data_IF_787544570254
#
_entry.id   IF_787544570254
#
_cell.length_a   1.000
_cell.length_b   1.000
_cell.length_c   1.000
_cell.angle_alpha   90.00
_cell.angle_beta   90.00
_cell.angle_gamma   90.00
#
_symmetry.space_group_name_H-M   'P 1'
#
loop_
_entity.id
_entity.type
_entity.pdbx_description
1 polymer ?
#
# COMPACT_ATOMS: atom_id res chain seq x y z
N UNK A 1 11.80 5.90 -11.68
CA UNK A 1 11.87 5.23 -10.72
C UNK A 1 10.70 4.72 -11.25
N UNK A 2 10.01 3.65 -11.14
CA UNK A 2 8.42 3.41 -11.17
C UNK A 2 8.13 3.07 -9.63
N UNK A 3 7.25 4.06 -8.97
CA UNK A 3 6.25 3.49 -8.47
C UNK A 3 4.80 3.74 -8.70
N UNK A 4 3.68 3.28 -8.36
CA UNK A 4 2.38 3.42 -8.32
C UNK A 4 1.65 3.66 -7.06
N UNK A 5 0.11 4.31 -6.81
CA UNK A 5 -0.52 4.27 -5.71
C UNK A 5 -1.98 3.87 -6.42
N UNK A 6 -2.62 3.45 -5.31
CA UNK A 6 -4.00 3.33 -5.41
C UNK A 6 -4.80 3.99 -3.89
N UNK A 7 -6.18 4.73 -4.34
CA UNK A 7 -6.80 5.76 -2.95
C UNK A 7 -7.21 4.27 -3.09
N UNK A 8 -7.21 3.77 -2.13
CA UNK A 8 -7.79 2.17 -1.23
C UNK A 8 -8.90 2.54 -0.98
N UNK A 9 -10.53 1.76 -0.91
CA UNK A 9 -11.75 2.41 -0.84
C UNK A 9 -12.23 0.73 -0.27
N UNK A 10 -11.86 -0.03 -0.36
CA UNK A 10 -11.86 -1.44 0.64
C UNK A 10 -11.14 -2.69 -0.40
N UNK A 11 -11.31 -3.45 0.41
CA UNK A 11 -10.54 -4.96 0.17
C UNK A 11 -11.67 -6.20 -0.48
N UNK A 12 -11.04 -6.55 -1.12
CA UNK A 12 -11.61 -8.14 -2.17
C UNK A 12 -10.55 -8.93 -1.73
N UNK A 13 -10.50 -9.92 -0.43
CA UNK A 13 -10.00 -10.86 0.21
C UNK A 13 -10.13 -12.20 -0.64
N UNK A 14 -10.78 -12.06 -1.73
CA UNK A 14 -10.74 -13.49 -3.17
C UNK A 14 -9.91 -13.16 -4.15
N UNK A 15 -9.05 -12.57 -3.97
CA UNK A 15 -7.87 -12.02 -5.05
C UNK A 15 -6.47 -11.71 -4.15
N UNK A 16 -5.32 -11.81 -5.00
CA UNK A 16 -4.06 -11.12 -4.32
C UNK A 16 -3.57 -10.33 -5.23
N UNK A 17 -2.38 -9.53 -4.15
CA UNK A 17 -1.61 -8.39 -5.32
C UNK A 17 -2.67 -6.94 -5.88
N UNK A 18 -2.08 -6.22 -6.72
CA UNK A 18 -3.06 -5.18 -6.27
C UNK A 18 -4.39 -5.51 -7.04
N UNK A 19 -4.78 -6.34 -7.12
CA UNK A 19 -6.81 -6.73 -7.05
C UNK A 19 -6.98 -6.92 -6.45
N UNK A 20 -6.44 -6.87 -4.97
CA UNK A 20 -7.00 -7.38 -3.64
C UNK A 20 -7.60 -5.98 -3.28
N UNK A 21 -7.16 -4.63 -3.53
CA UNK A 21 -7.24 -3.50 -3.16
C UNK A 21 -8.28 -3.28 -4.50
N UNK A 22 -9.44 -2.53 -3.49
CA UNK A 22 -10.61 -1.64 -4.63
C UNK A 22 -10.39 -0.11 -3.90
N UNK A 23 -11.00 0.77 -5.35
CA UNK A 23 -10.20 1.83 -5.26
C UNK A 23 -9.47 2.46 -6.90
N UNK A 24 -8.89 3.91 -6.73
CA UNK A 24 -9.12 4.38 -7.97
C UNK A 24 -6.55 4.58 -8.34
N UNK A 25 -6.35 4.12 -9.23
CA UNK A 25 -4.88 4.29 -9.20
C UNK A 25 -4.56 5.84 -9.54
N UNK A 26 -3.12 6.10 -8.60
CA UNK A 26 -3.38 7.39 -8.59
C UNK A 26 -2.15 7.54 -9.63
N UNK A 27 -2.42 9.23 -10.14
CA UNK A 27 -1.18 9.28 -11.51
C UNK A 27 0.43 9.99 -10.79
N UNK A 28 0.83 10.88 -9.52
CA UNK A 28 0.96 11.86 -8.88
C UNK A 28 2.41 10.96 -8.85
N UNK A 29 2.54 9.41 -8.42
CA UNK A 29 3.48 8.68 -8.47
C UNK A 29 4.06 8.19 -9.24
N UNK A 30 3.08 7.93 -10.66
CA UNK A 30 3.28 7.26 -11.44
C UNK A 30 4.64 7.83 -12.07
N UNK A 31 5.06 6.84 -13.19
CA UNK A 31 6.42 6.21 -14.30
C UNK A 31 5.91 7.69 -14.88
N UNK A 32 5.17 7.72 -15.69
CA UNK A 32 4.53 9.08 -16.24
C UNK A 32 4.42 10.73 -15.65
N UNK A 33 4.60 10.50 -14.40
CA UNK A 33 5.06 11.73 -14.01
C UNK A 33 6.31 12.50 -14.43
N UNK A 34 6.54 13.29 -14.90
CA UNK A 34 8.04 13.84 -15.39
C UNK A 34 8.50 14.45 -13.81
N UNK A 35 7.79 15.28 -13.16
CA UNK A 35 8.34 15.54 -11.96
C UNK A 35 8.41 15.04 -10.68
N UNK A 36 7.98 13.85 -10.30
CA UNK A 36 8.72 12.96 -9.80
C UNK A 36 10.04 12.87 -9.53
N UNK A 37 11.00 13.15 -10.21
CA UNK A 37 12.63 12.71 -10.71
C UNK A 37 13.21 14.33 -10.00
N UNK A 38 12.41 15.29 -10.01
CA UNK A 38 13.20 16.70 -9.35
C UNK A 38 12.20 17.29 -8.46
N UNK A 39 11.12 17.20 -8.03
CA UNK A 39 10.39 17.17 -6.88
C UNK A 39 10.39 16.59 -5.71
N UNK A 40 10.80 17.37 -4.21
CA UNK A 40 11.07 16.07 -3.24
C UNK A 40 10.33 16.38 -1.89
N UNK A 41 8.87 17.06 -2.55
CA UNK A 41 7.94 17.32 -1.86
C UNK A 41 6.29 17.06 -2.89
N UNK A 42 5.82 16.30 -3.06
CA UNK A 42 4.75 15.71 -3.68
C UNK A 42 2.88 16.08 -2.31
N UNK A 43 1.88 16.36 -3.23
CA UNK A 43 0.72 16.51 -2.56
C UNK A 43 -0.50 15.75 -3.23
N UNK A 44 -0.85 14.23 -2.39
CA UNK A 44 -1.05 13.34 -2.78
C UNK A 44 -2.80 13.85 -2.77
N UNK A 45 -3.52 14.57 -3.80
CA UNK A 45 -4.97 15.43 -3.83
C UNK A 45 -5.87 15.07 -4.66
N UNK A 46 -5.27 13.87 -5.53
CA UNK A 46 -6.13 13.49 -6.79
C UNK A 46 -7.42 12.56 -6.47
N UNK A 47 -7.87 12.75 -5.05
CA UNK A 47 -9.03 12.32 -4.68
C UNK A 47 -9.81 12.98 -3.27
N UNK A 48 -11.12 13.14 -3.11
CA UNK A 48 -11.32 13.99 -2.04
C UNK A 48 -11.06 13.16 -0.68
N UNK A 49 -10.62 13.25 -0.15
CA UNK A 49 -10.34 12.84 1.78
C UNK A 49 -10.89 12.19 2.32
N UNK A 50 -11.96 12.68 2.10
CA UNK A 50 -13.62 11.69 2.52
C UNK A 50 -13.56 10.21 1.59
N UNK A 51 -13.04 10.15 -0.06
CA UNK A 51 -13.69 8.85 -0.65
C UNK A 51 -12.51 8.12 -0.77
N UNK A 52 -11.65 7.91 0.18
CA UNK A 52 -10.63 6.96 0.41
C UNK A 52 -10.09 6.64 1.70
N UNK A 53 -9.98 5.34 1.95
CA UNK A 53 -9.26 5.31 3.61
C UNK A 53 -8.19 5.08 4.01
N UNK A 54 -6.93 5.13 2.67
CA UNK A 54 -5.68 4.68 3.24
C UNK A 54 -5.34 4.99 1.27
N UNK A 55 -4.08 5.08 1.39
CA UNK A 55 -3.42 5.29 0.06
C UNK A 55 -2.69 4.08 -0.05
N UNK A 56 -2.27 3.32 -0.89
CA UNK A 56 -1.38 2.03 -0.71
C UNK A 56 0.13 2.53 -1.90
N UNK A 57 0.70 2.74 -1.61
CA UNK A 57 1.90 2.92 -2.60
C UNK A 57 2.73 1.64 -2.32
N UNK A 58 2.82 1.49 -3.89
CA UNK A 58 4.45 0.30 -3.86
C UNK A 58 4.43 0.67 -5.75
N UNK A 59 6.25 -0.40 -5.82
CA UNK A 59 6.52 0.00 -7.07
C UNK A 59 8.41 -0.11 -6.59
N UNK A 60 9.33 0.05 -7.62
CA UNK A 60 10.64 -0.29 -7.79
C UNK A 60 11.69 0.63 -8.73
N UNK A 61 12.55 0.89 -8.20
CA UNK A 61 13.34 1.63 -9.10
C UNK A 61 14.33 0.80 -9.95
N UNK A 62 13.62 0.64 -11.21
CA UNK A 62 14.83 0.75 -12.42
C UNK A 62 15.80 -0.25 -12.96
N UNK A 63 16.39 -1.06 -11.76
CA UNK A 63 17.60 -1.67 -12.43
C UNK A 63 17.13 -3.43 -12.27
N UNK A 64 16.80 -3.83 -13.39
CA UNK A 64 16.18 -5.35 -14.11
C UNK A 64 15.10 -5.54 -13.76
N UNK A 65 14.43 -6.59 -14.16
CA UNK A 65 13.32 -7.21 -13.55
C UNK A 65 13.33 -8.80 -13.63
N UNK A 66 14.23 -9.28 -12.61
CA UNK A 66 14.32 -10.83 -12.50
C UNK A 66 13.33 -10.71 -11.24
N UNK A 67 12.44 -11.84 -10.80
CA UNK A 67 11.67 -11.95 -9.76
C UNK A 67 12.17 -11.91 -8.16
N UNK A 68 13.46 -11.63 -8.23
CA UNK A 68 14.49 -11.95 -7.22
C UNK A 68 14.08 -10.51 -6.80
N UNK A 69 13.93 -9.52 -7.47
CA UNK A 69 13.62 -7.85 -7.00
C UNK A 69 12.97 -7.51 -6.56
N UNK A 70 11.85 -8.91 -6.19
CA UNK A 70 10.53 -8.09 -5.52
C UNK A 70 10.23 -7.76 -3.88
N UNK A 71 11.51 -8.21 -3.67
CA UNK A 71 11.95 -8.05 -1.76
C UNK A 71 12.51 -6.43 -2.02
N UNK A 72 12.83 -6.38 -3.11
CA UNK A 72 13.44 -4.57 -3.20
C UNK A 72 12.34 -3.89 -3.25
N UNK A 73 11.15 -4.07 -3.61
CA UNK A 73 9.95 -3.70 -3.66
C UNK A 73 9.40 -2.48 -2.82
N UNK A 74 9.45 -1.15 -2.63
CA UNK A 74 8.93 -0.67 -1.59
C UNK A 74 7.64 -1.04 -1.31
N UNK A 75 6.97 -1.33 -0.42
CA UNK A 75 5.47 -1.13 -0.34
C UNK A 75 4.94 -0.54 1.41
N UNK A 76 4.33 0.23 1.12
CA UNK A 76 3.79 0.90 2.70
C UNK A 76 2.58 1.33 2.31
N UNK A 77 1.37 1.51 3.08
CA UNK A 77 0.37 2.19 3.14
C UNK A 77 0.57 3.19 4.15
N UNK A 78 -0.97 4.31 3.59
CA UNK A 78 -0.17 6.09 4.14
C UNK A 78 -2.03 5.61 4.58
N UNK A 79 -2.43 5.98 5.68
CA UNK A 79 -3.78 6.28 6.63
C UNK A 79 -3.89 7.90 6.81
N UNK A 80 -5.00 8.15 6.39
CA UNK A 80 -4.60 9.71 6.23
C UNK A 80 -5.27 10.22 8.17
N UNK A 81 -4.29 11.15 8.35
CA UNK A 81 -4.64 11.24 9.80
C UNK A 81 -4.15 13.32 9.92
N UNK A 82 -5.69 13.81 10.27
CA UNK A 82 -5.17 15.11 10.09
C UNK A 82 -4.19 15.95 11.22
N UNK A 83 -3.34 16.65 11.26
CA UNK A 83 -2.41 17.21 11.79
C UNK A 83 -1.06 16.34 12.23
N UNK A 84 -1.10 14.72 11.61
CA UNK A 84 0.19 13.93 12.29
C UNK A 84 1.05 13.81 10.80
N UNK A 85 2.08 13.89 11.53
CA UNK A 85 3.78 13.48 10.59
C UNK A 85 4.03 12.03 10.32
N UNK A 86 4.44 11.70 9.72
CA UNK A 86 5.37 10.42 10.36
C UNK A 86 6.33 10.17 9.15
N UNK A 87 7.11 9.34 9.97
CA UNK A 87 8.40 8.86 8.57
C UNK A 87 8.66 7.50 8.05
N UNK A 88 8.53 6.73 6.89
CA UNK A 88 9.12 5.62 6.88
C UNK A 88 10.27 5.53 6.11
N UNK A 89 11.37 4.38 6.82
CA UNK A 89 12.28 4.12 5.66
C UNK A 89 12.43 2.82 5.29
N UNK A 90 13.03 2.60 4.03
CA UNK A 90 13.08 1.54 3.61
C UNK A 90 14.32 1.55 2.33
N UNK A 91 15.77 1.02 2.72
CA UNK A 91 16.67 0.90 2.14
C UNK A 91 17.28 1.95 2.15
N UNK A 92 17.69 3.06 1.44
CA UNK A 92 18.03 3.77 1.50
C UNK A 92 17.31 5.25 1.25
N UNK A 93 15.97 4.81 1.00
CA UNK A 93 14.45 6.20 1.12
C UNK A 93 14.18 5.91 2.25
N UNK A 94 13.74 7.97 2.53
CA UNK A 94 13.36 8.19 3.55
C UNK A 94 12.36 9.01 3.13
N UNK A 95 10.65 8.26 3.86
CA UNK A 95 9.31 9.38 3.08
C UNK A 95 9.30 9.79 4.28
N UNK A 96 8.76 10.79 4.38
CA UNK A 96 7.81 11.70 5.26
C UNK A 96 7.07 12.33 4.90
N UNK A 97 5.62 11.92 5.91
CA UNK A 97 4.23 12.34 5.22
C UNK A 97 3.42 13.05 6.33
N UNK A 98 2.70 13.99 5.85
CA UNK A 98 2.16 15.31 6.43
C UNK A 98 0.85 14.82 6.70
N UNK A 99 -0.11 15.08 7.16
CA UNK A 99 -1.45 14.73 7.81
C UNK A 99 -2.01 13.22 7.08
N UNK A 100 -0.88 12.44 7.64
CA UNK A 100 -0.95 10.79 7.39
C UNK A 100 -0.25 10.15 8.62
N UNK A 101 -0.27 8.78 8.52
CA UNK A 101 0.83 7.73 9.10
C UNK A 101 0.99 6.98 8.50
N UNK A 102 2.19 6.72 8.32
CA UNK A 102 2.68 4.93 7.42
C UNK A 102 2.23 3.84 8.40
N UNK A 103 1.65 3.14 7.61
CA UNK A 103 1.13 1.44 8.00
C UNK A 103 2.13 0.26 7.74
N UNK A 104 2.66 -0.43 9.08
CA UNK A 104 3.77 -1.62 8.34
C UNK A 104 3.13 -2.60 7.59
N UNK A 105 3.81 -3.26 6.83
CA UNK A 105 3.15 -4.20 6.05
C UNK A 105 3.33 -5.55 7.29
N UNK A 106 2.39 -5.98 7.53
CA UNK A 106 2.32 -7.33 8.03
C UNK A 106 3.47 -8.24 7.79
N UNK A 107 4.16 -9.42 8.69
CA UNK A 107 4.87 -10.19 8.29
C UNK A 107 3.85 -11.33 8.03
N UNK A 108 4.21 -12.53 7.70
CA UNK A 108 3.48 -13.65 7.62
C UNK A 108 2.72 -14.34 8.55
N UNK A 109 3.21 -14.16 9.77
CA UNK A 109 2.81 -14.63 10.98
C UNK A 109 1.29 -13.59 11.70
N UNK A 110 1.53 -12.58 11.61
CA UNK A 110 0.46 -11.76 11.60
C UNK A 110 -0.68 -12.02 10.88
N UNK A 111 -0.71 -12.68 9.64
CA UNK A 111 -1.92 -12.88 9.11
C UNK A 111 -2.97 -13.55 10.19
N UNK A 112 -3.91 -13.26 9.90
CA UNK A 112 -5.16 -13.64 10.45
C UNK A 112 -5.62 -15.38 10.57
N UNK A 113 -5.80 -16.30 11.09
CA UNK A 113 -5.62 -18.16 11.10
C UNK A 113 -6.56 -18.43 9.77
N UNK A 114 -7.80 -17.66 9.72
CA UNK A 114 -8.69 -17.43 8.48
C UNK A 114 -7.66 -17.64 6.87
N UNK A 115 -6.60 -17.16 6.75
CA UNK A 115 -5.88 -16.67 5.21
C UNK A 115 -4.60 -17.57 5.54
N UNK A 116 -4.17 -18.51 7.01
CA UNK A 116 -2.68 -19.11 7.23
C UNK A 116 -2.78 -19.98 6.30
N UNK A 117 -3.70 -20.43 6.04
CA UNK A 117 -3.92 -21.91 5.11
C UNK A 117 -4.20 -21.70 3.30
N UNK A 118 -4.26 -20.62 2.88
CA UNK A 118 -4.22 -20.20 1.59
C UNK A 118 -2.31 -20.39 0.94
N UNK A 119 -2.83 -20.57 -0.52
CA UNK A 119 -1.40 -20.69 -1.13
C UNK A 119 -0.91 -19.92 -0.77
N UNK A 120 0.77 -19.79 -1.36
CA UNK A 120 2.06 -19.02 -0.83
C UNK A 120 2.02 -17.69 -2.11
N UNK A 121 0.94 -17.37 -3.05
CA UNK A 121 0.52 -16.36 -3.77
C UNK A 121 -0.01 -15.48 -2.49
N UNK A 122 -0.93 -15.54 -2.11
CA UNK A 122 -1.65 -14.63 -1.33
C UNK A 122 -0.78 -14.81 0.22
N UNK A 123 -0.18 -15.66 1.06
CA UNK A 123 0.32 -15.48 2.05
C UNK A 123 1.65 -14.37 1.91
N UNK A 124 2.49 -15.01 0.98
CA UNK A 124 3.45 -14.03 0.90
C UNK A 124 3.27 -12.54 0.47
N UNK A 125 2.14 -12.44 -0.09
CA UNK A 125 1.97 -10.55 -0.95
C UNK A 125 1.96 -9.78 0.00
N UNK A 126 2.76 -8.71 -0.02
CA UNK A 126 2.88 -8.01 0.90
C UNK A 126 1.35 -6.72 0.92
N UNK A 127 1.06 -6.48 -0.54
CA UNK A 127 -0.08 -6.24 -1.13
C UNK A 127 -1.55 -6.77 -0.14
N UNK A 128 -1.33 -8.38 -0.47
CA UNK A 128 -2.30 -8.88 0.55
C UNK A 128 -2.34 -8.64 1.75
N UNK A 129 -1.28 -8.70 2.87
CA UNK A 129 -0.90 -8.94 3.92
C UNK A 129 -1.47 -7.90 4.17
N UNK A 130 -0.89 -6.41 3.47
CA UNK A 130 -1.71 -4.93 4.32
C UNK A 130 -3.24 -5.40 4.41
N UNK A 131 -3.86 -5.88 3.14
CA UNK A 131 -5.17 -5.55 2.73
C UNK A 131 -6.00 -6.84 4.03
N UNK A 132 -5.89 -7.61 3.97
CA UNK A 132 -6.33 -8.47 4.97
C UNK A 132 -6.15 -8.04 6.16
N UNK A 133 -5.47 -7.73 6.90
CA UNK A 133 -5.07 -7.11 8.40
C UNK A 133 -5.34 -5.60 8.26
N UNK A 134 -5.34 -5.12 8.14
CA UNK A 134 -6.20 -3.94 8.07
C UNK A 134 -7.63 -3.33 7.98
N UNK A 135 -7.54 -2.66 8.70
CA UNK A 135 -9.07 -2.16 9.42
C UNK A 135 -10.42 -2.07 8.67
N UNK A 136 -9.75 -1.47 7.13
CA UNK A 136 -10.56 -1.94 5.81
C UNK A 136 -11.36 -2.86 5.77
N UNK A 137 -10.32 -4.23 6.01
CA UNK A 137 -11.06 -6.20 5.90
C UNK A 137 -11.82 -6.13 7.21
N UNK A 138 -11.75 -5.15 8.26
CA UNK A 138 -12.60 -5.98 9.42
C UNK A 138 -14.15 -5.57 9.48
N UNK A 139 -14.26 -4.17 9.06
CA UNK A 139 -16.00 -4.15 8.57
C UNK A 139 -16.93 -5.64 7.60
N UNK A 140 -16.06 -6.22 7.41
CA UNK A 140 -16.96 -7.36 6.82
C UNK A 140 -17.03 -8.96 7.76
N UNK A 141 -16.45 -8.82 8.69
CA UNK A 141 -15.59 -9.97 9.97
C UNK A 141 -17.16 -9.83 10.93
N UNK A 142 -17.28 -8.38 11.20
CA UNK A 142 -18.22 -8.43 12.65
C UNK A 142 -19.56 -9.18 11.95
N UNK A 143 -20.19 -9.88 10.66
CA UNK A 143 -21.51 -10.51 10.50
C UNK A 143 -21.37 -11.78 11.17
N UNK A 144 -20.55 -12.22 11.54
CA UNK A 144 -20.62 -13.87 12.48
C UNK A 144 -20.44 -14.09 13.86
N UNK A 145 -21.56 -13.52 14.49
CA UNK A 145 -21.96 -14.08 16.11
C UNK A 145 -22.39 -15.13 15.84
#
# INVERSE_FOLDING_TARGET
MWLWMKYVTGVNDEKHCTNCLRGKYGKILSKHNTELEFTPMLTLNEQPLDSFSAIYICGVIKKCYPRSNYEHNLHTAIIPTAGRTDTFEFENWRLTVTNGLFEPIPSEVELPVSYRGLPPQFTTCRIFRWAVCSDLNRTNVSMET
#
